data_IF_241007013546
#
_entry.id   IF_241007013546
#
_cell.length_a   1.000
_cell.length_b   1.000
_cell.length_c   1.000
_cell.angle_alpha   90.00
_cell.angle_beta   90.00
_cell.angle_gamma   90.00
#
_symmetry.space_group_name_H-M   'P 1'
#
loop_
_entity.id
_entity.type
_entity.pdbx_description
1 polymer ?
#
# COMPACT_ATOMS: atom_id res chain seq x y z
N UNK A 1 -2.67 8.50 -14.94
CA UNK A 1 -3.66 8.82 -14.48
C UNK A 1 -3.32 8.23 -12.99
N UNK A 2 -2.99 8.76 -11.62
CA UNK A 2 -3.23 7.76 -10.45
C UNK A 2 -3.93 6.97 -10.60
N UNK A 3 -3.64 5.06 -9.98
CA UNK A 3 -4.78 4.50 -9.15
C UNK A 3 -4.26 4.34 -7.99
N UNK A 4 -4.94 3.58 -7.37
CA UNK A 4 -4.80 3.05 -6.02
C UNK A 4 -4.97 1.26 -5.99
N UNK A 5 -4.33 0.71 -5.39
CA UNK A 5 -4.17 -0.65 -5.25
C UNK A 5 -3.80 -0.84 -3.56
N UNK A 6 -5.29 -1.35 -3.50
CA UNK A 6 -5.08 -2.17 -1.73
C UNK A 6 -5.29 -3.36 -1.40
N UNK A 7 -3.74 -3.53 -0.88
CA UNK A 7 -3.87 -4.86 -0.68
C UNK A 7 -4.44 -4.99 0.97
N UNK A 8 -5.79 -5.71 0.34
CA UNK A 8 -6.77 -5.58 1.60
C UNK A 8 -7.21 -6.13 2.96
N UNK A 9 -6.48 -7.83 2.59
CA UNK A 9 -6.24 -8.48 3.82
C UNK A 9 -5.61 -7.40 4.88
N UNK A 10 -6.48 -7.56 6.07
CA UNK A 10 -5.78 -7.28 7.10
C UNK A 10 -5.67 -5.82 7.38
N UNK A 11 -6.24 -4.91 6.00
CA UNK A 11 -6.13 -3.75 6.07
C UNK A 11 -7.25 -3.07 6.80
N UNK A 12 -7.12 -2.14 8.14
CA UNK A 12 -7.95 -1.45 8.99
C UNK A 12 -8.23 0.42 8.36
N UNK A 13 -7.97 0.57 7.04
CA UNK A 13 -7.79 1.79 6.71
C UNK A 13 -8.35 1.78 5.23
N UNK A 14 -9.55 0.45 4.91
CA UNK A 14 -9.96 0.74 3.75
C UNK A 14 -11.27 1.69 3.48
N UNK A 15 -11.97 2.17 4.54
CA UNK A 15 -12.95 2.91 4.42
C UNK A 15 -12.20 4.33 4.18
N UNK A 16 -11.32 4.68 5.09
CA UNK A 16 -10.37 6.46 4.31
C UNK A 16 -10.08 5.72 2.76
N UNK A 17 -9.38 5.25 2.91
CA UNK A 17 -9.12 5.06 1.19
C UNK A 17 -10.08 4.97 -0.06
N UNK A 18 -11.34 4.63 0.61
CA UNK A 18 -12.49 4.48 -0.22
C UNK A 18 -12.90 6.39 -0.72
N UNK A 19 -12.70 6.80 1.08
CA UNK A 19 -12.83 8.34 1.19
C UNK A 19 -12.13 9.01 0.04
N UNK A 20 -11.28 9.17 -0.21
CA UNK A 20 -10.31 10.11 -0.42
C UNK A 20 -10.21 9.49 -2.07
N UNK A 21 -10.60 8.31 -2.33
CA UNK A 21 -10.65 7.86 -3.76
C UNK A 21 -11.52 8.87 -4.51
N UNK A 22 -12.70 8.65 -3.68
CA UNK A 22 -13.34 9.18 -4.38
C UNK A 22 -13.80 10.82 -4.73
N UNK A 23 -13.10 11.12 -3.49
CA UNK A 23 -13.15 12.83 -3.78
C UNK A 23 -12.02 13.21 -4.44
N UNK A 24 -11.21 12.11 -5.21
CA UNK A 24 -9.95 13.04 -6.08
C UNK A 24 -10.48 12.11 -7.73
N UNK A 25 -11.64 11.33 -7.33
CA UNK A 25 -12.05 10.68 -8.55
C UNK A 25 -10.64 9.32 -9.12
N UNK A 26 -10.41 9.21 -8.21
CA UNK A 26 -9.33 7.68 -8.52
C UNK A 26 -9.54 6.19 -8.56
N UNK A 27 -9.62 5.69 -9.36
CA UNK A 27 -9.80 4.23 -9.38
C UNK A 27 -8.52 3.20 -8.72
N UNK A 28 -9.47 2.49 -8.16
CA UNK A 28 -9.64 2.24 -6.52
C UNK A 28 -9.38 0.42 -6.87
N UNK A 29 -8.33 -0.31 -7.18
CA UNK A 29 -8.12 -2.08 -7.40
C UNK A 29 -8.20 -2.37 -5.65
N UNK A 30 -9.19 -3.08 -4.82
CA UNK A 30 -9.24 -3.70 -3.66
C UNK A 30 -8.73 -4.94 -3.88
N UNK A 31 -7.83 -5.49 -3.64
CA UNK A 31 -7.41 -7.02 -4.19
C UNK A 31 -7.28 -7.53 -2.67
N UNK A 32 -7.65 -9.01 -2.62
CA UNK A 32 -7.99 -10.13 -1.08
C UNK A 32 -8.02 -11.47 -2.04
N UNK A 33 -7.19 -11.92 -0.59
CA UNK A 33 -7.57 -13.98 -1.08
C UNK A 33 -9.09 -14.06 -0.80
N UNK A 34 -9.90 -13.37 0.20
CA UNK A 34 -10.96 -13.63 0.37
C UNK A 34 -11.58 -12.88 -0.27
N UNK A 35 -13.52 -12.92 -0.32
CA UNK A 35 -14.55 -12.02 -0.70
C UNK A 35 -14.48 -10.74 0.52
N UNK A 36 -14.18 -9.60 0.11
CA UNK A 36 -14.46 -8.23 0.79
C UNK A 36 -15.60 -7.30 0.13
N UNK A 37 -16.63 -6.91 0.76
CA UNK A 37 -17.82 -6.39 0.74
C UNK A 37 -17.15 -4.62 0.40
N UNK A 38 -17.01 -3.94 -0.60
CA UNK A 38 -16.68 -2.76 -0.90
C UNK A 38 -17.77 -1.73 -1.74
N UNK A 39 -17.67 -1.06 -1.43
CA UNK A 39 -18.64 0.27 -2.07
C UNK A 39 -19.30 -0.01 -3.49
N UNK A 40 -20.46 0.64 -3.71
CA UNK A 40 -21.07 0.17 -5.04
C UNK A 40 -20.70 1.59 -5.56
N UNK A 41 -19.99 1.72 -6.19
CA UNK A 41 -19.37 2.36 -7.16
C UNK A 41 -18.08 2.01 -7.88
N UNK A 42 -18.72 2.63 -9.78
CA UNK A 42 -17.87 2.70 -10.54
C UNK A 42 -15.97 2.50 -10.66
N UNK A 43 -15.87 3.61 -9.85
CA UNK A 43 -14.30 3.58 -9.66
C UNK A 43 -13.73 2.41 -9.02
N UNK A 44 -14.18 1.87 -8.09
CA UNK A 44 -13.86 0.71 -6.69
C UNK A 44 -14.34 -0.31 -7.41
N UNK A 45 -12.81 -1.31 -7.48
CA UNK A 45 -13.40 -2.82 -8.27
C UNK A 45 -12.27 -3.79 -7.13
N UNK A 46 -13.14 -4.75 -7.10
CA UNK A 46 -12.93 -5.42 -6.14
C UNK A 46 -12.22 -6.86 -7.16
N UNK A 47 -11.04 -7.61 -6.38
CA UNK A 47 -10.54 -8.21 -7.28
C UNK A 47 -10.22 -9.47 -6.05
N UNK A 48 -10.50 -11.11 -6.08
CA UNK A 48 -10.35 -12.19 -5.49
C UNK A 48 -9.33 -13.25 -5.89
N UNK A 49 -8.27 -13.22 -5.05
CA UNK A 49 -7.09 -13.94 -6.17
C UNK A 49 -7.11 -15.19 -5.14
N UNK A 50 -6.50 -16.01 -5.69
CA UNK A 50 -6.36 -17.47 -5.30
C UNK A 50 -5.77 -17.36 -3.77
N UNK A 51 -6.32 -18.13 -2.98
CA UNK A 51 -5.60 -18.79 -1.25
C UNK A 51 -4.39 -18.37 -1.19
N UNK A 52 -3.08 -18.41 -2.24
CA UNK A 52 -1.83 -18.38 -2.58
C UNK A 52 -0.94 -17.62 -1.28
N UNK A 53 -0.04 -17.63 -0.46
CA UNK A 53 0.48 -16.80 0.32
C UNK A 53 0.62 -15.31 -0.15
N UNK A 54 1.25 -15.43 -1.68
CA UNK A 54 1.62 -14.08 -2.72
C UNK A 54 0.73 -14.01 -3.90
N UNK A 55 -0.26 -14.52 -3.58
CA UNK A 55 -1.55 -14.00 -4.72
C UNK A 55 -1.68 -12.63 -4.89
N UNK A 56 -2.43 -12.20 -3.56
CA UNK A 56 -2.73 -10.35 -3.94
C UNK A 56 -0.87 -9.86 -4.21
N UNK A 57 -0.32 -9.99 -3.50
CA UNK A 57 1.38 -9.36 -3.91
C UNK A 57 1.06 -9.38 -5.16
N UNK A 58 1.75 -10.27 -5.54
CA UNK A 58 2.06 -10.55 -7.39
C UNK A 58 0.89 -10.25 -8.51
N UNK A 59 -0.39 -10.26 -8.09
CA UNK A 59 -1.34 -9.79 -8.43
C UNK A 59 -1.12 -8.06 -8.41
N UNK A 60 -0.86 -7.12 -7.86
CA UNK A 60 -0.23 -5.84 -7.33
C UNK A 60 0.75 -5.52 -8.19
N UNK A 61 1.84 -6.39 -7.78
CA UNK A 61 3.07 -5.88 -8.10
C UNK A 61 3.11 -5.96 -9.72
N UNK A 62 2.30 -6.94 -10.48
CA UNK A 62 2.74 -7.25 -11.96
C UNK A 62 1.85 -6.11 -12.78
N UNK A 63 1.38 -5.24 -12.02
CA UNK A 63 0.26 -4.13 -12.47
C UNK A 63 0.96 -2.57 -12.25
N UNK A 64 1.22 -2.24 -10.87
CA UNK A 64 0.97 -0.73 -10.29
C UNK A 64 2.50 -0.58 -11.40
N UNK A 65 2.57 0.39 -11.47
CA UNK A 65 3.65 1.41 -12.18
C UNK A 65 3.61 3.16 -11.61
N UNK A 66 4.78 3.32 -12.51
CA UNK A 66 4.48 4.91 -11.90
C UNK A 66 3.24 6.13 -12.33
N UNK A 67 3.29 6.74 -11.01
CA UNK A 67 1.74 7.20 -10.57
C UNK A 67 0.93 6.67 -10.25
N UNK A 68 0.92 5.38 -9.67
CA UNK A 68 0.32 4.60 -8.86
C UNK A 68 0.34 4.55 -7.31
N UNK A 69 -0.35 4.53 -6.59
CA UNK A 69 -0.42 3.86 -5.11
C UNK A 69 -0.48 2.79 -4.63
N UNK A 70 0.00 2.17 -3.69
CA UNK A 70 0.21 1.01 -3.17
C UNK A 70 0.26 1.03 -1.56
N UNK A 71 -1.06 0.59 -1.59
CA UNK A 71 -1.45 0.77 1.07
C UNK A 71 -1.41 -1.01 0.39
N UNK A 72 0.06 -1.11 1.54
CA UNK A 72 0.37 -2.45 2.21
C UNK A 72 1.01 -2.15 3.76
N UNK A 73 1.01 -2.86 3.87
CA UNK A 73 2.21 -3.52 5.17
C UNK A 73 3.15 -4.78 4.74
N UNK A 74 3.26 -5.57 3.82
CA UNK A 74 3.69 -6.12 3.23
C UNK A 74 5.13 -5.39 2.49
N UNK A 75 6.30 -5.64 3.30
CA UNK A 75 7.38 -4.92 2.78
C UNK A 75 8.01 -5.56 1.77
N UNK A 76 8.31 -7.44 1.14
CA UNK A 76 8.10 -6.91 0.00
C UNK A 76 7.21 -6.97 -1.42
N UNK A 77 6.10 -6.72 -1.01
CA UNK A 77 5.09 -5.48 -1.88
C UNK A 77 5.55 -4.37 -1.56
N UNK A 78 5.81 -3.76 -1.17
CA UNK A 78 5.82 -2.31 -1.13
C UNK A 78 7.48 -2.02 -1.84
N UNK A 79 8.57 -3.37 -1.44
CA UNK A 79 10.02 -2.94 -2.66
C UNK A 79 9.07 -3.04 -4.19
N UNK A 80 8.79 -3.93 -4.31
CA UNK A 80 8.44 -4.22 -5.71
C UNK A 80 8.18 -3.11 -6.37
N UNK A 81 6.84 -2.60 -5.29
CA UNK A 81 6.03 -1.24 -6.05
C UNK A 81 6.92 0.00 -5.94
N UNK A 82 7.88 -0.31 -5.34
CA UNK A 82 8.82 1.36 -5.29
C UNK A 82 9.55 0.96 -6.48
N UNK A 83 9.98 -0.62 -7.25
CA UNK A 83 10.97 -1.02 -8.35
C UNK A 83 10.12 -0.56 -9.77
N UNK A 84 8.75 -0.60 -9.35
CA UNK A 84 8.35 -0.12 -10.65
C UNK A 84 7.92 1.10 -10.45
N UNK A 85 8.24 2.08 -10.23
CA UNK A 85 8.19 3.51 -9.73
C UNK A 85 6.62 3.94 -8.84
N UNK A 86 6.38 3.22 -8.84
CA UNK A 86 4.80 3.55 -7.90
C UNK A 86 5.33 3.64 -6.37
N UNK A 87 4.33 4.07 -6.03
CA UNK A 87 4.62 4.90 -4.38
C UNK A 87 3.79 3.48 -3.41
N UNK A 88 4.56 3.32 -2.48
CA UNK A 88 3.66 2.99 -1.03
C UNK A 88 3.63 3.14 0.03
N UNK A 89 2.50 3.19 0.93
CA UNK A 89 2.16 3.52 2.04
C UNK A 89 1.91 2.79 2.72
N UNK A 90 2.02 2.77 4.25
CA UNK A 90 1.63 1.38 5.16
C UNK A 90 0.19 2.11 5.78
N UNK A 91 -0.34 1.25 6.69
CA UNK A 91 -1.87 1.51 7.52
C UNK A 91 -1.75 2.48 8.34
N UNK A 92 -0.66 2.71 8.74
CA UNK A 92 0.21 3.70 9.64
C UNK A 92 -0.08 5.20 9.52
N UNK A 93 -0.09 5.59 7.85
CA UNK A 93 0.64 6.63 7.30
C UNK A 93 1.82 6.79 7.06
N UNK A 94 3.04 5.83 7.48
CA UNK A 94 4.18 5.76 6.70
C UNK A 94 4.92 5.33 5.38
N UNK A 95 5.50 6.41 4.24
CA UNK A 95 5.99 6.27 3.22
C UNK A 95 7.14 4.98 3.44
N UNK A 96 6.97 3.83 2.34
CA UNK A 96 8.03 3.24 2.22
C UNK A 96 8.67 4.04 0.94
N UNK A 97 10.15 4.08 2.10
CA UNK A 97 11.61 4.23 0.94
C UNK A 97 12.18 3.47 0.44
N UNK A 98 13.20 3.40 0.30
CA UNK A 98 14.79 2.21 -0.15
C UNK A 98 15.07 2.04 1.30
N UNK A 99 15.45 3.11 1.53
CA UNK A 99 16.01 3.16 3.37
C UNK A 99 15.13 2.34 4.28
N UNK A 100 14.10 2.93 4.58
CA UNK A 100 12.98 2.41 5.05
C UNK A 100 12.76 0.68 5.03
N UNK A 101 12.66 0.53 3.42
CA UNK A 101 12.81 -0.94 3.55
C UNK A 101 13.78 -1.46 4.01
N UNK A 102 15.09 -1.42 3.76
CA UNK A 102 16.52 -1.96 3.95
C UNK A 102 16.02 -2.18 5.61
N UNK A 103 15.89 -1.45 6.21
CA UNK A 103 16.07 -1.05 7.81
C UNK A 103 14.94 -1.79 8.30
N UNK A 104 13.70 -2.19 7.38
CA UNK A 104 12.72 -2.98 8.35
C UNK A 104 12.77 -4.41 7.71
N UNK A 105 13.61 -4.91 6.87
CA UNK A 105 14.37 -6.16 6.24
C UNK A 105 14.91 -6.76 7.13
N UNK A 106 15.76 -5.80 7.33
CA UNK A 106 16.90 -6.01 8.38
C UNK A 106 16.13 -6.63 10.02
N UNK A 107 15.28 -5.80 10.54
CA UNK A 107 14.73 -5.87 11.71
C UNK A 107 13.72 -6.97 11.63
N UNK A 108 13.42 -7.34 10.35
CA UNK A 108 12.56 -8.79 10.44
C UNK A 108 13.73 -10.01 10.32
N UNK A 109 14.54 -9.30 10.01
CA UNK A 109 15.59 -10.88 10.27
C UNK A 109 16.42 -11.08 11.37
N UNK A 110 16.45 -10.14 12.27
CA UNK A 110 16.76 -9.96 13.71
C UNK A 110 15.57 -10.38 14.51
N UNK A 111 14.33 -10.01 14.44
CA UNK A 111 13.72 -10.49 15.09
C UNK A 111 13.32 -11.81 14.87
N UNK A 112 13.49 -12.68 13.42
CA UNK A 112 13.28 -13.82 13.56
C UNK A 112 14.32 -14.61 14.17
N UNK A 113 15.51 -14.25 13.82
CA UNK A 113 16.89 -14.91 14.66
C UNK A 113 16.42 -15.09 16.62
N UNK A 114 16.07 -13.88 16.88
CA UNK A 114 15.76 -13.83 18.12
C UNK A 114 14.41 -14.94 18.79
N UNK A 115 13.37 -15.08 17.66
CA UNK A 115 12.56 -15.92 18.26
C UNK A 115 13.09 -16.87 17.89
N UNK A 116 13.66 -17.42 16.77
CA UNK A 116 14.37 -19.42 16.75
C UNK A 116 15.42 -19.24 18.39
N UNK A 117 15.72 -18.20 18.58
CA UNK A 117 16.44 -18.27 20.02
C UNK A 117 16.25 -19.00 21.01
N UNK A 118 14.37 -18.46 21.14
CA UNK A 118 13.51 -18.38 21.92
C UNK A 118 13.35 -16.94 22.90
N UNK A 119 14.05 -16.37 22.42
CA UNK A 119 13.85 -15.04 22.77
C UNK A 119 12.26 -13.98 22.42
N UNK A 120 11.43 -13.36 23.20
CA UNK A 120 10.49 -12.76 23.32
C UNK A 120 10.98 -11.43 22.44
N UNK A 121 10.06 -10.96 21.40
CA UNK A 121 9.88 -10.09 20.69
C UNK A 121 9.06 -9.28 20.80
N UNK A 122 8.90 -7.65 21.25
CA UNK A 122 7.69 -7.01 20.86
C UNK A 122 6.95 -7.47 20.06
N UNK A 123 5.69 -7.43 19.68
CA UNK A 123 4.78 -7.89 18.75
C UNK A 123 4.33 -5.95 18.30
N UNK A 124 3.54 -6.13 17.20
CA UNK A 124 3.28 -4.72 16.36
C UNK A 124 2.58 -3.91 17.33
N UNK A 125 2.34 -2.54 17.22
CA UNK A 125 1.78 -1.74 18.04
C UNK A 125 0.22 -1.75 17.96
N UNK A 126 -0.30 -1.99 18.25
CA UNK A 126 -2.32 -2.00 18.14
C UNK A 126 -2.29 -0.54 16.90
N UNK A 127 -3.29 -0.90 15.87
CA UNK A 127 -3.74 0.03 15.50
C UNK A 127 -4.36 1.24 16.12
N UNK A 128 -4.04 2.42 16.15
CA UNK A 128 -4.85 3.82 16.74
C UNK A 128 -5.45 4.93 15.99
N UNK A 129 -6.08 5.58 16.39
CA UNK A 129 -7.15 6.72 16.19
C UNK A 129 -6.01 7.59 15.26
N UNK A 130 -5.06 7.79 15.93
CA UNK A 130 -3.43 9.03 15.37
C UNK A 130 -3.24 8.72 14.21
N UNK A 131 -3.00 7.37 14.01
CA UNK A 131 -2.59 6.15 12.53
C UNK A 131 -3.79 6.56 11.58
N UNK A 132 -4.89 6.33 12.10
CA UNK A 132 -5.99 6.74 10.89
C UNK A 132 -5.83 8.44 10.30
N UNK A 133 -5.71 9.49 11.04
CA UNK A 133 -4.95 10.74 10.74
C UNK A 133 -3.85 10.65 10.21
N UNK A 134 -2.92 10.16 10.20
CA UNK A 134 -1.59 9.94 9.85
C UNK A 134 -1.85 9.56 8.40
N UNK A 135 -2.86 8.53 8.00
CA UNK A 135 -2.85 7.64 7.15
C UNK A 135 -3.43 8.75 5.92
N UNK A 136 -4.05 9.09 6.38
CA UNK A 136 -5.09 10.25 5.67
C UNK A 136 -4.86 11.05 4.94
N UNK A 137 -3.83 12.30 5.96
CA UNK A 137 -2.41 12.76 5.47
C UNK A 137 -1.88 12.66 4.36
N UNK A 138 -0.76 11.29 4.50
CA UNK A 138 0.17 10.68 3.79
C UNK A 138 -0.55 10.60 2.49
N UNK A 139 -1.61 9.71 2.34
CA UNK A 139 -2.67 9.62 1.47
C UNK A 139 -2.62 10.38 0.39
N UNK A 140 -3.14 11.45 0.88
CA UNK A 140 -3.34 12.74 0.12
C UNK A 140 -2.12 13.30 -0.37
N UNK A 141 -1.08 13.82 0.42
CA UNK A 141 -0.07 13.96 -0.07
C UNK A 141 0.49 13.04 -1.25
N UNK A 142 0.71 11.76 -1.08
CA UNK A 142 1.24 10.63 -2.07
C UNK A 142 0.01 11.51 -2.91
N UNK A 143 -1.03 11.86 -3.49
CA UNK A 143 -1.71 11.97 -4.47
C UNK A 143 -0.81 13.25 -4.88
N UNK A 144 -1.06 14.02 -4.38
CA UNK A 144 -0.30 15.06 -5.04
C UNK A 144 0.64 15.10 -5.73
N UNK A 145 1.93 14.28 -5.03
CA UNK A 145 3.22 13.65 -5.36
C UNK A 145 3.16 12.95 -6.94
N UNK A 146 2.33 12.15 -6.92
CA UNK A 146 1.80 11.49 -8.08
C UNK A 146 1.04 12.29 -9.59
N UNK A 147 0.52 13.09 -9.35
CA UNK A 147 0.14 14.16 -10.01
C UNK A 147 0.71 15.03 -10.41
N UNK A 148 1.84 15.44 -9.55
CA UNK A 148 3.29 16.25 -10.20
C UNK A 148 3.72 15.62 -10.94
N UNK A 149 4.18 14.30 -10.04
CA UNK A 149 5.09 13.38 -11.14
C UNK A 149 4.69 13.33 -12.81
N UNK A 150 3.32 12.86 -12.69
CA UNK A 150 2.81 12.56 -13.76
C UNK A 150 2.66 13.49 -15.33
N UNK A 151 2.06 14.94 -15.02
CA UNK A 151 1.93 16.45 -15.28
C UNK A 151 3.77 16.62 -15.55
N UNK A 152 4.12 16.14 -15.10
CA UNK A 152 6.08 16.63 -15.31
C UNK A 152 6.46 15.73 -16.64
N UNK A 153 5.98 14.76 -16.27
CA UNK A 153 6.49 13.53 -17.61
C UNK A 153 5.66 14.05 -18.50
N UNK A 154 4.28 14.23 -18.88
CA UNK A 154 3.42 14.71 -19.38
C UNK A 154 3.94 15.62 -20.73
N UNK A 155 4.32 16.67 -19.57
CA UNK A 155 5.43 17.72 -20.10
C UNK A 155 6.23 18.12 -20.52
N UNK A 156 7.54 16.59 -19.95
CA UNK A 156 8.56 15.93 -21.16
C UNK A 156 8.03 15.51 -22.45
N UNK A 157 7.03 14.88 -22.72
CA UNK A 157 6.69 14.17 -23.85
C UNK A 157 6.16 15.00 -25.04
N UNK A 158 5.78 16.07 -25.31
CA UNK A 158 5.35 17.62 -25.46
C UNK A 158 6.70 17.67 -26.26
#
# INVERSE_FOLDING_TARGET
MTRLFVDADACPVKDEVYKVALRYGLRTFVVANSFIQIPNHPLIERFVVDSGPDAADDWIAERCRAGDIVITQDIPLADRALKAGAQAIGNQGRPFTPDSIGSALAGREIGEHLRAMGVATAGPRAFATADRSRFLQELDAAIHRAKRALAIEAAKRR
#
